data_IF_088480661417
#
_entry.id   IF_088480661417
#
_cell.length_a   1.000
_cell.length_b   1.000
_cell.length_c   1.000
_cell.angle_alpha   90.00
_cell.angle_beta   90.00
_cell.angle_gamma   90.00
#
_symmetry.space_group_name_H-M   'P 1'
#
loop_
_entity.id
_entity.type
_entity.pdbx_description
1 polymer ?
#
# COMPACT_ATOMS: atom_id res chain seq x y z
N UNK A 1 -18.93 62.82 -17.14
CA UNK A 1 -20.03 62.13 -18.03
C UNK A 1 -20.05 62.59 -19.92
N UNK A 2 -19.25 61.67 -20.11
CA UNK A 2 -20.35 60.35 -21.15
C UNK A 2 -19.75 58.95 -21.05
N UNK A 3 -20.49 57.88 -21.32
CA UNK A 3 -20.89 56.82 -21.90
C UNK A 3 -19.93 56.20 -22.80
N UNK A 4 -19.22 54.50 -21.94
CA UNK A 4 -19.10 53.47 -23.17
C UNK A 4 -20.17 52.83 -23.50
N UNK A 5 -20.31 51.88 -24.75
CA UNK A 5 -18.70 51.12 -24.72
C UNK A 5 -18.46 50.44 -26.13
N UNK A 6 -17.55 49.51 -26.20
CA UNK A 6 -16.85 48.28 -27.37
C UNK A 6 -16.76 48.84 -28.55
N UNK A 7 -15.90 47.96 -29.03
CA UNK A 7 -14.76 46.66 -29.17
C UNK A 7 -13.62 47.07 -30.14
N UNK A 8 -12.50 46.70 -30.37
CA UNK A 8 -12.56 44.79 -29.79
C UNK A 8 -10.52 45.10 -29.77
N UNK A 9 -10.24 43.48 -29.51
CA UNK A 9 -8.42 43.26 -29.52
C UNK A 9 -7.44 43.95 -29.41
N UNK A 10 -6.24 43.81 -28.70
CA UNK A 10 -5.41 42.56 -28.64
C UNK A 10 -4.77 43.02 -27.54
N UNK A 11 -3.79 42.48 -27.00
CA UNK A 11 -3.53 40.61 -26.55
C UNK A 11 -3.27 40.44 -25.36
N UNK A 12 -3.51 38.88 -25.02
CA UNK A 12 -3.03 38.80 -23.62
C UNK A 12 -1.37 38.20 -23.58
N UNK A 13 -0.82 38.63 -22.55
CA UNK A 13 0.78 37.62 -22.27
C UNK A 13 1.04 37.68 -21.05
N UNK A 14 1.11 35.75 -20.91
CA UNK A 14 1.98 34.82 -20.30
C UNK A 14 1.52 34.84 -18.84
N UNK A 15 0.85 33.41 -18.87
CA UNK A 15 0.48 32.56 -17.43
C UNK A 15 1.63 32.82 -16.98
N UNK A 16 1.79 32.97 -15.87
CA UNK A 16 3.16 32.02 -14.89
C UNK A 16 2.49 31.10 -14.41
N UNK A 17 3.15 29.59 -15.17
CA UNK A 17 3.04 28.32 -15.16
C UNK A 17 4.57 27.85 -14.22
N UNK A 18 4.61 28.16 -12.71
CA UNK A 18 5.55 27.37 -11.87
C UNK A 18 5.22 26.11 -11.32
N UNK A 19 5.22 25.00 -11.71
CA UNK A 19 6.00 23.58 -10.93
C UNK A 19 5.99 22.47 -12.11
N UNK A 20 7.69 22.27 -12.73
CA UNK A 20 7.13 20.89 -13.23
C UNK A 20 8.49 19.43 -12.10
N UNK A 21 8.65 20.35 -10.82
CA UNK A 21 9.91 19.68 -10.11
C UNK A 21 9.37 17.86 -9.39
N UNK A 22 8.10 18.22 -9.22
CA UNK A 22 7.31 17.00 -8.32
C UNK A 22 6.80 15.94 -9.74
N UNK A 23 6.98 16.26 -10.91
CA UNK A 23 7.26 15.09 -11.45
C UNK A 23 8.60 14.32 -11.72
N UNK A 24 9.80 15.53 -11.84
CA UNK A 24 10.89 14.82 -12.32
C UNK A 24 11.75 14.51 -10.66
N UNK A 25 11.03 14.88 -9.16
CA UNK A 25 11.61 13.85 -8.39
C UNK A 25 11.06 12.37 -8.35
N UNK A 26 9.50 12.25 -8.97
CA UNK A 26 8.82 10.92 -9.16
C UNK A 26 9.58 10.06 -10.25
N UNK A 27 10.27 10.50 -11.08
CA UNK A 27 11.02 10.12 -12.21
C UNK A 27 12.35 9.64 -12.09
N UNK A 28 13.44 10.24 -11.12
CA UNK A 28 14.26 10.09 -10.80
C UNK A 28 14.09 8.52 -9.44
N UNK A 29 13.43 8.92 -8.70
CA UNK A 29 12.99 8.11 -7.34
C UNK A 29 12.76 6.71 -7.98
N UNK A 30 11.66 6.66 -8.90
CA UNK A 30 11.22 5.57 -9.94
C UNK A 30 12.60 4.69 -10.24
N UNK A 31 13.09 5.53 -11.46
CA UNK A 31 14.77 4.91 -12.10
C UNK A 31 15.70 4.61 -10.85
N UNK A 32 15.97 4.90 -9.52
CA UNK A 32 16.46 3.96 -8.95
C UNK A 32 15.81 3.26 -8.23
N UNK A 33 14.70 3.86 -7.66
CA UNK A 33 13.57 1.94 -7.18
C UNK A 33 13.40 0.87 -8.53
N UNK A 34 13.95 1.22 -9.47
CA UNK A 34 13.48 0.66 -10.63
C UNK A 34 15.10 -0.81 -10.65
N UNK A 35 16.11 -0.11 -10.54
CA UNK A 35 17.72 -0.67 -10.39
C UNK A 35 17.58 -1.59 -9.18
N UNK A 36 16.85 -1.30 -7.70
CA UNK A 36 16.97 -1.16 -6.81
C UNK A 36 16.26 -2.83 -6.73
N UNK A 37 15.00 -3.02 -7.57
CA UNK A 37 13.93 -3.74 -7.28
C UNK A 37 14.15 -4.84 -8.24
N UNK A 38 14.63 -4.52 -9.54
CA UNK A 38 15.38 -5.64 -10.40
C UNK A 38 16.31 -6.87 -10.10
N UNK A 39 17.61 -5.58 -9.49
CA UNK A 39 19.07 -6.28 -8.95
C UNK A 39 19.23 -7.47 -8.29
N UNK A 40 18.45 -7.56 -7.25
CA UNK A 40 18.40 -8.83 -6.05
C UNK A 40 17.35 -9.96 -6.28
N UNK A 41 16.28 -9.41 -6.72
CA UNK A 41 14.60 -9.89 -6.88
C UNK A 41 14.18 -10.27 -8.04
N UNK A 42 14.93 -9.77 -9.59
CA UNK A 42 14.22 -10.38 -10.66
C UNK A 42 15.28 -12.23 -10.72
N UNK A 43 16.35 -12.38 -9.96
CA UNK A 43 16.97 -13.45 -9.87
C UNK A 43 16.75 -14.43 -9.41
N UNK A 44 15.50 -14.13 -8.19
CA UNK A 44 14.73 -15.33 -7.41
C UNK A 44 13.42 -15.96 -8.04
N UNK A 45 12.68 -14.62 -8.92
CA UNK A 45 11.79 -14.84 -9.88
C UNK A 45 11.44 -15.88 -10.43
N UNK A 46 9.96 -17.02 -10.28
CA UNK A 46 10.28 -18.45 -11.22
C UNK A 46 9.66 -17.80 -12.79
N UNK A 47 9.98 -18.23 -13.78
CA UNK A 47 9.20 -17.96 -15.01
C UNK A 47 7.83 -17.99 -15.14
N UNK A 48 7.21 -17.25 -15.78
CA UNK A 48 5.09 -16.63 -14.94
C UNK A 48 5.21 -16.59 -14.01
N UNK A 49 5.66 -16.61 -12.41
CA UNK A 49 5.17 -16.33 -11.32
C UNK A 49 4.71 -15.35 -11.25
N UNK A 50 5.19 -13.95 -11.67
CA UNK A 50 4.63 -12.81 -11.87
C UNK A 50 3.48 -12.79 -12.90
N UNK A 51 3.13 -13.57 -13.52
CA UNK A 51 1.34 -13.48 -14.05
C UNK A 51 0.61 -13.97 -13.17
N UNK A 52 0.95 -15.28 -12.35
CA UNK A 52 -0.21 -15.58 -11.34
C UNK A 52 -0.48 -14.33 -10.33
N UNK A 53 0.05 -13.68 -10.06
CA UNK A 53 -0.06 -12.46 -9.21
C UNK A 53 -1.23 -11.62 -9.81
N UNK A 54 -1.56 -11.48 -11.01
CA UNK A 54 -2.88 -10.96 -11.66
C UNK A 54 -4.55 -11.96 -11.21
N UNK A 55 -3.91 -12.97 -10.84
CA UNK A 55 -5.32 -13.80 -10.94
C UNK A 55 -5.92 -13.51 -9.41
N UNK A 56 -5.00 -13.16 -8.11
CA UNK A 56 -5.82 -12.35 -6.67
C UNK A 56 -4.74 -12.27 -6.00
N UNK A 57 -5.51 -11.01 -4.93
CA UNK A 57 -4.34 -10.63 -4.55
C UNK A 57 -3.90 -11.55 -3.37
N UNK A 58 -4.64 -12.70 -3.07
CA UNK A 58 -4.28 -13.75 -2.40
C UNK A 58 -3.33 -14.74 -2.77
N UNK A 59 -2.96 -14.52 -4.50
CA UNK A 59 -1.95 -15.24 -4.85
C UNK A 59 -0.68 -14.52 -5.24
N UNK A 60 -1.04 -13.06 -5.08
CA UNK A 60 0.33 -12.69 -5.17
C UNK A 60 1.04 -12.15 -3.38
N UNK A 61 0.00 -12.41 -2.48
CA UNK A 61 0.47 -12.59 -1.16
C UNK A 61 1.33 -13.70 -0.51
N UNK A 62 0.75 -15.11 -1.03
CA UNK A 62 1.79 -15.81 -0.83
C UNK A 62 2.92 -15.95 -1.26
N UNK A 63 3.65 -15.31 -2.91
CA UNK A 63 4.95 -14.81 -3.29
C UNK A 63 5.62 -14.10 -2.37
N UNK A 64 6.81 -14.21 -1.66
CA UNK A 64 7.32 -13.35 -1.15
C UNK A 64 8.52 -12.22 -2.06
N UNK A 65 8.28 -12.75 -3.15
CA UNK A 65 8.76 -11.64 -4.14
C UNK A 65 7.40 -10.39 -4.14
N UNK A 66 6.65 -11.61 -4.82
CA UNK A 66 5.33 -11.07 -4.69
C UNK A 66 4.55 -9.41 -3.56
N UNK A 67 4.30 -10.12 -2.36
CA UNK A 67 4.42 -9.01 -1.10
C UNK A 67 5.26 -8.19 -1.47
N UNK A 68 6.94 -8.38 -1.10
CA UNK A 68 7.69 -7.54 -1.28
C UNK A 68 7.67 -6.22 -2.49
N UNK A 69 7.28 -6.49 -3.70
CA UNK A 69 7.15 -5.49 -4.56
C UNK A 69 5.80 -4.72 -4.32
N UNK A 70 4.81 -5.43 -4.10
CA UNK A 70 3.09 -4.92 -4.07
C UNK A 70 3.33 -3.71 -2.24
N UNK A 71 4.30 -4.23 -1.21
CA UNK A 71 4.48 -3.39 -0.07
C UNK A 71 5.57 -2.17 -0.80
N UNK A 72 6.51 -2.34 -1.60
CA UNK A 72 7.28 -1.03 -2.58
C UNK A 72 6.14 -0.20 -3.17
N UNK A 73 5.09 -0.64 -3.92
CA UNK A 73 4.10 -0.23 -4.64
C UNK A 73 3.69 0.73 -3.36
N UNK A 74 2.92 0.34 -2.57
CA UNK A 74 2.16 0.70 -1.40
C UNK A 74 2.80 2.00 -0.77
N UNK A 75 4.27 1.59 -0.41
CA UNK A 75 5.33 2.59 0.14
C UNK A 75 5.21 3.84 -1.04
N UNK A 76 5.13 3.66 -1.89
CA UNK A 76 5.01 4.77 -2.88
C UNK A 76 4.00 5.88 -3.09
N UNK A 77 2.91 5.49 -2.47
CA UNK A 77 1.60 5.80 -2.17
C UNK A 77 1.36 6.09 -0.74
N UNK A 78 2.20 5.73 -0.28
CA UNK A 78 2.11 6.27 1.17
C UNK A 78 0.76 5.36 2.04
N UNK A 79 0.37 4.22 1.44
CA UNK A 79 -0.72 3.14 2.17
C UNK A 79 0.12 2.18 2.18
N UNK A 80 1.07 1.79 2.41
CA UNK A 80 2.11 0.67 3.28
C UNK A 80 1.45 0.20 4.58
N UNK A 81 0.75 0.31 5.36
CA UNK A 81 0.05 0.34 6.94
C UNK A 81 -0.81 -0.52 6.58
N UNK A 82 -1.82 -0.91 5.58
CA UNK A 82 -2.11 -1.79 5.11
C UNK A 82 -1.97 -3.39 5.27
N UNK A 83 -1.02 -3.31 4.02
CA UNK A 83 -0.11 -4.64 3.58
C UNK A 83 0.49 -5.47 4.82
N UNK A 84 1.47 -4.13 5.56
CA UNK A 84 2.17 -4.33 7.37
C UNK A 84 1.23 -5.11 7.95
N UNK A 85 0.09 -4.36 8.17
CA UNK A 85 -0.98 -5.06 9.37
C UNK A 85 -1.21 -6.12 8.91
N UNK A 86 -1.73 -6.26 7.75
CA UNK A 86 -2.29 -8.00 7.37
C UNK A 86 -0.73 -8.92 7.33
N UNK A 87 0.58 -8.72 7.24
CA UNK A 87 1.41 -9.61 7.56
C UNK A 87 1.66 -9.63 9.10
N UNK A 88 1.50 -8.96 9.85
CA UNK A 88 1.64 -9.09 11.12
C UNK A 88 0.81 -10.00 12.04
N UNK A 89 -0.61 -9.57 11.30
CA UNK A 89 -1.64 -10.70 12.04
C UNK A 89 -1.39 -11.85 11.15
N UNK A 90 -0.87 -12.35 10.11
CA UNK A 90 -0.33 -13.66 9.37
C UNK A 90 0.41 -13.87 10.31
N UNK A 91 1.44 -13.31 10.55
CA UNK A 91 2.85 -13.47 11.95
C UNK A 91 2.18 -14.29 13.48
N UNK A 92 1.05 -13.33 13.34
CA UNK A 92 0.40 -13.19 14.79
C UNK A 92 -0.40 -14.71 15.21
N UNK A 93 -1.22 -14.93 13.87
CA UNK A 93 -1.38 -16.42 14.01
C UNK A 93 -0.83 -17.70 13.99
N UNK A 94 0.49 -17.56 13.80
CA UNK A 94 1.72 -18.66 14.01
C UNK A 94 2.06 -18.98 15.39
N UNK A 95 1.91 -17.75 16.43
CA UNK A 95 2.46 -17.83 17.38
C UNK A 95 1.47 -18.88 18.59
N UNK A 96 2.20 -19.45 19.14
CA UNK A 96 2.08 -20.60 20.28
C UNK A 96 2.11 -20.24 21.61
N UNK A 97 2.77 -19.17 21.92
CA UNK A 97 3.38 -19.04 23.23
C UNK A 97 2.39 -17.86 23.51
N UNK A 98 2.04 -18.15 24.81
CA UNK A 98 0.75 -17.13 25.62
C UNK A 98 1.42 -15.77 25.79
N UNK A 99 2.56 -16.19 26.39
CA UNK A 99 3.14 -14.10 26.76
C UNK A 99 3.93 -13.51 25.43
N UNK A 100 4.46 -14.14 24.30
CA UNK A 100 4.94 -13.59 23.30
C UNK A 100 3.18 -13.00 22.67
N UNK A 101 1.90 -14.13 22.73
CA UNK A 101 0.94 -13.65 21.95
C UNK A 101 0.70 -12.31 22.68
N UNK A 102 0.36 -12.27 23.85
CA UNK A 102 0.50 -10.84 24.84
C UNK A 102 0.67 -9.87 24.16
N UNK A 103 2.06 -9.78 24.16
CA UNK A 103 3.02 -9.34 23.85
C UNK A 103 2.96 -8.48 22.52
N UNK A 104 2.85 -9.31 21.56
CA UNK A 104 2.33 -9.15 20.15
C UNK A 104 0.98 -8.28 19.94
N UNK A 105 0.02 -8.68 21.14
CA UNK A 105 -1.41 -8.15 20.74
C UNK A 105 -1.45 -6.77 20.89
N UNK A 106 -0.72 -6.42 21.48
CA UNK A 106 -0.28 -5.00 22.27
C UNK A 106 0.68 -3.78 21.02
N UNK A 107 1.27 -4.27 20.89
CA UNK A 107 1.64 -3.76 19.57
C UNK A 107 1.63 -3.98 18.19
N UNK A 108 0.65 -4.38 18.23
CA UNK A 108 -0.04 -4.58 16.50
C UNK A 108 -1.05 -3.49 17.27
N UNK A 109 -1.83 -3.59 18.69
CA UNK A 109 -2.98 -2.20 18.69
C UNK A 109 -2.37 -1.04 18.42
N UNK A 110 -1.57 -1.23 19.53
CA UNK A 110 -0.59 0.23 19.95
C UNK A 110 -0.03 0.83 18.25
N UNK A 111 -0.17 0.47 16.96
CA UNK A 111 0.86 0.42 15.67
C UNK A 111 -0.26 0.99 15.00
N UNK A 112 -1.69 0.15 14.74
CA UNK A 112 -2.18 0.24 13.82
C UNK A 112 -3.72 0.41 14.02
N UNK A 113 -4.62 0.02 15.17
CA UNK A 113 -5.58 -0.22 15.79
C UNK A 113 -6.52 0.91 16.72
N UNK A 114 -5.39 1.22 17.81
CA UNK A 114 -5.75 2.41 18.33
C UNK A 114 -6.00 3.95 18.07
N UNK A 115 -6.19 4.72 18.29
CA UNK A 115 -7.12 6.21 17.88
C UNK A 115 -5.72 6.60 17.81
N UNK A 116 -5.11 7.52 16.54
CA UNK A 116 -4.57 8.58 16.47
C UNK A 116 -2.88 7.23 16.49
N UNK A 117 -3.00 5.94 16.20
CA UNK A 117 -1.92 5.05 15.55
C UNK A 117 -1.19 5.57 14.46
N UNK A 118 0.45 5.58 14.70
CA UNK A 118 1.28 6.40 13.68
C UNK A 118 1.14 5.21 12.27
N UNK A 119 0.34 4.08 12.20
CA UNK A 119 0.14 3.94 10.89
C UNK A 119 -1.02 3.08 11.40
N UNK A 120 -2.36 3.87 11.74
CA UNK A 120 -3.68 3.72 11.99
C UNK A 120 -4.29 3.37 10.75
N UNK A 121 -4.80 1.52 10.78
CA UNK A 121 -6.57 1.54 9.14
C UNK A 121 -7.09 1.84 9.56
N UNK A 122 -7.82 1.58 8.27
CA UNK A 122 -9.47 2.29 7.79
C UNK A 122 -10.14 0.75 8.47
N UNK A 123 -10.80 1.05 9.67
CA UNK A 123 -11.29 -0.15 10.22
C UNK A 123 -12.49 0.88 11.05
N UNK A 124 -13.80 -0.32 10.95
CA UNK A 124 -15.08 0.52 11.66
C UNK A 124 -14.70 0.47 13.16
N UNK A 125 -16.01 1.60 13.50
CA UNK A 125 -15.63 1.65 15.47
C UNK A 125 -16.16 0.65 16.52
N UNK A 126 -17.30 -0.37 15.35
CA UNK A 126 -17.32 -1.65 15.93
C UNK A 126 -16.30 -2.51 15.81
N UNK A 127 -15.38 -3.00 15.37
CA UNK A 127 -14.46 -3.86 14.92
C UNK A 127 -13.51 -3.10 15.59
N UNK A 128 -13.20 -1.95 16.01
CA UNK A 128 -11.84 -1.32 16.95
C UNK A 128 -11.82 -2.01 18.26
N UNK A 129 -13.37 -1.74 18.69
CA UNK A 129 -13.91 -2.05 20.40
C UNK A 129 -13.95 -3.36 19.93
N UNK A 130 -14.44 -4.46 19.38
CA UNK A 130 -13.68 -6.08 19.59
C UNK A 130 -12.74 -6.11 19.85
N UNK A 131 -11.94 -5.58 19.15
CA UNK A 131 -10.21 -5.85 19.09
C UNK A 131 -9.55 -5.36 20.67
N UNK A 132 -10.24 -4.11 20.89
CA UNK A 132 -9.64 -3.39 22.40
C UNK A 132 -9.85 -4.49 23.58
N UNK A 133 -11.12 -5.02 23.10
CA UNK A 133 -11.65 -6.08 24.16
C UNK A 133 -10.71 -7.53 24.00
N UNK A 134 -10.45 -7.80 22.87
CA UNK A 134 -9.90 -8.78 22.64
C UNK A 134 -8.16 -9.18 22.92
N UNK A 135 -7.43 -8.07 22.87
CA UNK A 135 -6.29 -7.63 23.67
C UNK A 135 -6.46 -7.87 24.85
N UNK A 136 -6.86 -7.63 25.82
CA UNK A 136 -6.66 -8.20 27.11
C UNK A 136 -6.37 -9.49 27.53
N UNK A 137 -7.27 -10.20 26.51
CA UNK A 137 -7.12 -12.17 26.22
C UNK A 137 -6.87 -12.48 25.21
N UNK A 138 -5.65 -12.16 24.76
CA UNK A 138 -5.23 -12.68 23.32
C UNK A 138 -4.99 -13.64 22.97
N UNK A 139 -6.09 -14.46 21.71
CA UNK A 139 -6.29 -15.39 21.11
C UNK A 139 -6.24 -15.46 19.51
N UNK A 140 -5.90 -16.22 19.02
CA UNK A 140 -5.21 -16.11 17.53
C UNK A 140 -5.64 -15.46 16.37
N UNK A 141 -7.22 -15.30 16.80
CA UNK A 141 -7.81 -14.70 16.52
C UNK A 141 -8.52 -13.37 16.29
N UNK A 142 -8.04 -12.70 17.35
CA UNK A 142 -7.87 -11.50 17.53
C UNK A 142 -8.28 -10.25 16.83
N UNK A 143 -7.64 -10.14 15.74
CA UNK A 143 -7.62 -9.21 14.82
C UNK A 143 -8.27 -9.83 13.03
N UNK A 144 -8.60 -11.02 13.40
CA UNK A 144 -9.43 -11.59 11.69
C UNK A 144 -10.36 -10.41 11.33
N UNK A 145 -11.26 -9.80 12.11
CA UNK A 145 -11.86 -8.99 10.78
C UNK A 145 -11.41 -7.65 10.65
N UNK A 146 -10.64 -6.77 11.53
CA UNK A 146 -9.85 -5.92 10.30
C UNK A 146 -8.90 -6.81 9.63
N UNK A 147 -8.79 -7.66 9.68
CA UNK A 147 -7.88 -8.21 8.57
C UNK A 147 -8.18 -9.17 7.24
N UNK A 148 -9.47 -9.04 7.59
CA UNK A 148 -10.53 -9.39 6.32
C UNK A 148 -10.96 -8.16 5.66
N UNK A 149 -11.08 -6.93 6.77
CA UNK A 149 -11.63 -5.62 5.99
C UNK A 149 -10.32 -4.90 5.21
N UNK A 150 -9.14 -5.19 5.87
CA UNK A 150 -8.10 -4.42 5.57
C UNK A 150 -7.40 -5.28 3.95
N UNK A 151 -7.57 -6.23 4.13
CA UNK A 151 -7.62 -7.41 3.02
C UNK A 151 -8.37 -6.78 1.46
N UNK A 152 -9.85 -7.28 1.91
CA UNK A 152 -10.98 -6.45 1.09
C UNK A 152 -10.26 -5.00 0.34
N UNK A 153 -9.96 -3.62 1.85
CA UNK A 153 -9.42 -3.02 0.92
C UNK A 153 -8.31 -2.60 -0.15
N UNK A 154 -7.42 -3.55 0.20
CA UNK A 154 -6.22 -3.49 -0.37
C UNK A 154 -6.83 -4.15 -1.72
N UNK A 155 -7.74 -5.65 -2.04
CA UNK A 155 -7.86 -5.84 -2.95
C UNK A 155 -9.22 -4.95 -4.32
N UNK A 156 -9.31 -4.04 -3.38
CA UNK A 156 -10.75 -3.22 -3.47
C UNK A 156 -9.80 -1.92 -4.78
N UNK A 157 -8.85 -1.69 -3.62
CA UNK A 157 -8.49 -0.02 -4.20
C UNK A 157 -6.81 -0.46 -4.94
N UNK A 158 -6.28 -0.71 -3.90
CA UNK A 158 -4.62 -0.62 -4.22
C UNK A 158 -4.17 -1.96 -5.30
N UNK A 159 -4.58 -2.58 -5.25
CA UNK A 159 -4.19 -4.13 -6.21
C UNK A 159 -4.72 -3.91 -7.70
N UNK A 160 -5.68 -3.76 -7.75
CA UNK A 160 -5.97 -3.11 -9.14
C UNK A 160 -5.00 -2.25 -9.44
N UNK A 161 -4.60 -1.17 -8.95
CA UNK A 161 -3.80 0.25 -9.00
C UNK A 161 -2.10 -0.29 -9.38
N UNK A 162 -2.09 -1.64 -8.32
CA UNK A 162 -1.02 -2.09 -8.54
C UNK A 162 -0.57 -2.75 -10.02
N UNK A 163 -1.64 -3.60 -10.35
CA UNK A 163 -1.73 -4.35 -11.70
C UNK A 163 -1.47 -3.87 -12.71
N UNK A 164 -1.94 -2.15 -12.66
CA UNK A 164 -1.86 -1.27 -14.03
C UNK A 164 -0.51 -0.11 -13.49
N UNK A 165 0.68 -0.47 -12.70
CA UNK A 165 1.55 -0.12 -12.39
C UNK A 165 2.72 -0.03 -13.10
N UNK A 166 4.14 0.83 -13.14
CA UNK A 166 5.08 0.03 -13.70
C UNK A 166 6.43 -0.62 -12.63
N UNK A 167 5.24 -0.62 -11.20
CA UNK A 167 5.82 -1.78 -10.75
C UNK A 167 5.60 -2.95 -10.52
N UNK A 168 4.36 -3.35 -11.44
CA UNK A 168 3.91 -4.77 -12.05
C UNK A 168 4.56 -5.39 -13.14
N UNK A 169 4.50 -3.96 -14.13
CA UNK A 169 4.77 -4.50 -15.39
C UNK A 169 6.27 -4.60 -15.73
N UNK A 170 7.47 -3.98 -15.17
CA UNK A 170 8.63 -4.07 -14.94
C UNK A 170 8.70 -6.07 -14.75
N UNK A 171 8.28 -6.52 -14.39
CA UNK A 171 8.21 -8.24 -14.04
C UNK A 171 7.07 -9.07 -14.91
N UNK A 172 6.54 -8.16 -15.74
CA UNK A 172 5.70 -9.11 -17.40
C UNK A 172 6.64 -9.05 -18.23
N UNK A 173 7.56 -8.43 -18.47
CA UNK A 173 8.61 -8.12 -19.88
C UNK A 173 9.20 -9.20 -19.87
N UNK A 174 9.81 -10.23 -20.90
CA UNK A 174 10.51 -10.70 -20.54
C UNK A 174 12.15 -10.47 -21.14
N UNK A 175 13.24 -10.69 -20.44
CA UNK A 175 14.78 -10.23 -21.47
C UNK A 175 14.94 -10.62 -22.57
N UNK A 176 14.76 -9.57 -23.83
CA UNK A 176 15.05 -10.07 -25.07
C UNK A 176 16.63 -10.27 -24.90
#
# INVERSE_FOLDING_TARGET
>A
MPSLPRTTNELDNMTREERPEQSQRKDFKWRLQRKLLRSPMSEKLKPGESLLWSQSLETLLRSNTGKSIFQAFLKSEFSDENIEFWLRCEDFKKIKCSRRLTSRAKKIFERYIQPEAPKEINIDHKTREIIKQNVQTPNKYCFDEAQKTVFSLMEKDSYPRFLRSDYYRTFLEPVC
#
